data_IF_261231201489
#
_entry.id   IF_261231201489
#
_cell.length_a   1.000
_cell.length_b   1.000
_cell.length_c   1.000
_cell.angle_alpha   90.00
_cell.angle_beta   90.00
_cell.angle_gamma   90.00
#
_symmetry.space_group_name_H-M   'P 1'
#
loop_
_entity.id
_entity.type
_entity.pdbx_description
1 polymer ?
#
# COMPACT_ATOMS: atom_id res chain seq x y z
N UNK A 1 1.71 19.56 -16.64
CA UNK A 1 0.77 18.38 -15.75
C UNK A 1 0.15 19.08 -14.57
N UNK A 2 -0.76 19.33 -14.15
CA UNK A 2 -1.16 19.56 -12.79
C UNK A 2 -1.13 18.60 -12.00
N UNK A 3 -0.56 18.90 -10.81
CA UNK A 3 -0.42 17.50 -9.73
C UNK A 3 -1.11 18.34 -8.77
N UNK A 4 -2.42 17.33 -8.45
CA UNK A 4 -3.50 18.34 -7.24
C UNK A 4 -3.36 16.80 -5.91
N UNK A 5 -3.23 17.40 -4.82
CA UNK A 5 -3.16 16.60 -4.10
C UNK A 5 -4.26 17.25 -2.77
N UNK A 6 -5.04 15.78 -1.71
CA UNK A 6 -5.35 16.06 -0.84
C UNK A 6 -4.96 14.96 0.30
N UNK A 7 -5.90 15.75 1.43
CA UNK A 7 -5.23 14.50 2.97
C UNK A 7 -6.75 14.32 3.45
N UNK A 8 -6.26 12.91 3.58
CA UNK A 8 -7.65 11.69 4.08
C UNK A 8 -7.12 11.52 4.99
N UNK A 9 -7.99 11.63 6.64
CA UNK A 9 -7.77 10.43 7.86
C UNK A 9 -7.89 9.51 7.78
N UNK A 10 -7.48 8.58 8.89
CA UNK A 10 -7.47 7.15 8.61
C UNK A 10 -6.90 6.84 9.78
N UNK A 11 -7.64 5.56 10.41
CA UNK A 11 -7.10 5.12 11.39
C UNK A 11 -5.51 4.64 11.78
N UNK A 12 -4.98 4.67 10.67
CA UNK A 12 -2.99 4.70 10.63
C UNK A 12 -2.43 6.17 10.64
N UNK A 13 -3.01 7.11 10.58
CA UNK A 13 -2.25 8.44 10.29
C UNK A 13 -3.50 9.08 8.99
N UNK A 14 -2.97 10.66 8.94
CA UNK A 14 -3.86 11.19 7.70
C UNK A 14 -2.32 10.70 6.31
N UNK A 15 -3.33 10.46 5.78
CA UNK A 15 -3.13 9.84 4.05
C UNK A 15 -2.62 11.13 3.40
N UNK A 16 -1.65 11.25 2.32
CA UNK A 16 -1.67 12.30 1.56
C UNK A 16 -1.66 11.77 0.52
N UNK A 17 -2.76 12.02 -0.41
CA UNK A 17 -2.68 11.20 -1.66
C UNK A 17 -2.69 12.17 -2.84
N UNK A 18 -1.81 12.01 -4.18
CA UNK A 18 -1.31 12.53 -5.06
C UNK A 18 -1.97 12.40 -6.33
N UNK A 19 -2.25 12.60 -7.43
CA UNK A 19 -2.39 12.43 -8.65
C UNK A 19 -2.53 13.55 -10.27
N UNK A 20 -3.24 13.33 -10.92
CA UNK A 20 -2.97 14.53 -12.00
C UNK A 20 -4.86 14.45 -12.46
N UNK A 21 -5.38 13.56 -11.78
CA UNK A 21 -7.04 13.63 -11.95
C UNK A 21 -7.05 12.46 -12.33
N UNK A 22 -7.06 11.73 -13.60
CA UNK A 22 -7.34 10.86 -14.36
C UNK A 22 -6.22 9.02 -13.09
N UNK A 23 -5.19 9.65 -12.97
CA UNK A 23 -3.99 8.36 -12.28
C UNK A 23 -3.42 8.86 -10.85
N UNK A 24 -3.44 8.16 -9.84
CA UNK A 24 -2.75 8.16 -9.07
C UNK A 24 -1.31 8.29 -9.06
N UNK A 25 -0.48 9.08 -8.88
CA UNK A 25 1.08 9.05 -8.47
C UNK A 25 1.40 8.33 -7.15
N UNK A 26 0.46 8.31 -5.94
CA UNK A 26 0.89 8.33 -4.71
C UNK A 26 0.16 8.22 -3.71
N UNK A 27 0.50 7.76 -2.72
CA UNK A 27 -0.12 7.81 -1.16
C UNK A 27 0.51 7.25 -0.58
N UNK A 28 0.93 8.75 0.64
CA UNK A 28 2.13 8.53 1.89
C UNK A 28 1.15 8.33 2.98
N UNK A 29 1.41 8.26 4.06
CA UNK A 29 1.11 7.84 5.57
C UNK A 29 1.80 9.03 5.71
N UNK A 30 1.78 9.98 6.71
CA UNK A 30 2.17 10.65 7.93
C UNK A 30 3.06 10.58 7.99
N UNK A 31 4.40 10.75 7.54
CA UNK A 31 5.69 10.63 8.27
C UNK A 31 6.27 9.65 7.79
N UNK A 32 5.96 9.38 6.67
CA UNK A 32 6.36 8.32 6.09
C UNK A 32 7.88 8.53 5.54
N UNK A 33 8.89 7.71 5.30
CA UNK A 33 10.39 7.89 4.61
C UNK A 33 9.49 7.85 2.71
N UNK A 34 10.34 8.61 2.23
CA UNK A 34 10.43 8.42 1.08
C UNK A 34 9.00 9.70 0.58
N UNK A 35 8.45 9.84 1.57
CA UNK A 35 7.49 11.07 0.87
C UNK A 35 7.64 11.95 0.34
N UNK A 36 7.14 12.72 -0.83
CA UNK A 36 7.65 13.87 -1.38
C UNK A 36 7.47 15.41 -0.75
N UNK A 37 7.95 15.89 -0.78
CA UNK A 37 8.16 17.15 -0.52
C UNK A 37 6.96 18.10 -1.62
N UNK A 38 5.73 18.40 -0.73
CA UNK A 38 4.81 19.56 -1.79
C UNK A 38 5.48 20.34 -2.70
N UNK A 39 5.21 20.60 -3.58
CA UNK A 39 5.43 21.27 -5.20
C UNK A 39 4.86 22.59 -4.54
N UNK A 40 5.46 23.65 -5.15
CA UNK A 40 4.45 25.11 -5.08
C UNK A 40 3.38 25.13 -5.91
N UNK A 41 3.65 24.29 -6.89
CA UNK A 41 3.02 24.39 -8.43
C UNK A 41 1.81 23.45 -7.88
N UNK A 42 1.70 22.48 -6.73
CA UNK A 42 0.66 21.45 -6.94
C UNK A 42 -0.58 22.25 -6.21
N UNK A 43 -1.98 21.35 -6.59
CA UNK A 43 -3.15 21.73 -6.04
C UNK A 43 -3.59 21.51 -5.15
N UNK A 44 -4.62 21.58 -4.08
CA UNK A 44 -5.56 21.35 -2.99
C UNK A 44 -6.66 21.30 -3.73
N UNK A 45 -6.95 20.01 -4.00
CA UNK A 45 -8.45 19.20 -4.29
C UNK A 45 -8.87 18.22 -4.20
N UNK A 46 -9.98 17.66 -3.63
CA UNK A 46 -10.67 16.65 -3.03
C UNK A 46 -11.48 16.12 -4.30
N UNK A 47 -11.43 16.43 -5.12
CA UNK A 47 -12.48 16.13 -6.55
C UNK A 47 -11.93 15.00 -7.10
N UNK A 48 -10.73 14.97 -7.40
CA UNK A 48 -10.19 14.31 -8.33
C UNK A 48 -9.62 12.59 -7.66
N UNK A 49 -9.62 12.83 -6.23
CA UNK A 49 -9.41 11.53 -5.29
C UNK A 49 -11.11 10.97 -4.83
N UNK A 50 -12.06 11.42 -5.45
CA UNK A 50 -13.45 10.95 -4.73
C UNK A 50 -13.31 9.40 -4.65
N UNK A 51 -12.99 8.68 -6.09
CA UNK A 51 -12.82 7.22 -6.02
C UNK A 51 -12.03 6.47 -5.03
N UNK A 52 -10.83 7.11 -4.79
CA UNK A 52 -10.09 6.78 -4.35
C UNK A 52 -10.12 6.57 -2.52
N UNK A 53 -10.86 8.28 -2.16
CA UNK A 53 -11.57 7.76 -1.02
C UNK A 53 -12.24 7.49 -0.70
N UNK A 54 -13.32 7.32 -1.32
CA UNK A 54 -14.58 6.21 -1.48
C UNK A 54 -13.84 4.83 -0.89
N UNK A 55 -13.01 4.31 -1.76
CA UNK A 55 -12.14 2.62 -1.86
C UNK A 55 -11.20 2.64 -0.54
N UNK A 56 -10.77 3.83 -0.17
CA UNK A 56 -9.79 3.75 1.16
C UNK A 56 -10.32 3.87 2.38
N UNK A 57 -11.88 4.27 2.11
CA UNK A 57 -12.91 4.45 3.39
C UNK A 57 -13.26 2.92 3.69
N UNK A 58 -13.79 2.35 2.48
CA UNK A 58 -14.28 0.87 2.67
C UNK A 58 -13.04 0.22 2.93
N UNK A 59 -11.98 0.38 2.53
CA UNK A 59 -10.99 -0.33 2.85
C UNK A 59 -10.97 -0.88 4.73
N UNK A 60 -10.68 0.84 4.78
CA UNK A 60 -10.33 0.58 7.12
C UNK A 60 -11.85 0.44 7.39
N UNK A 61 -13.31 0.47 6.72
CA UNK A 61 -14.81 -0.13 7.35
C UNK A 61 -14.53 -1.58 7.19
N UNK A 62 -13.88 -2.24 6.56
CA UNK A 62 -13.78 -3.55 6.25
C UNK A 62 -15.11 -4.46 5.16
N UNK A 63 -15.48 -3.51 4.74
CA UNK A 63 -15.84 -3.55 3.38
C UNK A 63 -15.39 -3.62 2.00
N UNK A 64 -14.19 -3.86 1.73
CA UNK A 64 -13.31 -4.10 0.62
C UNK A 64 -12.19 -4.62 1.22
N UNK A 65 -12.15 -5.80 0.56
CA UNK A 65 -10.41 -6.51 0.24
C UNK A 65 -10.06 -5.86 -1.17
N UNK A 66 -10.09 -5.60 -2.27
CA UNK A 66 -9.40 -5.28 -3.75
C UNK A 66 -9.63 -3.75 -4.11
N UNK A 67 -8.66 -3.14 -4.15
CA UNK A 67 -8.94 -1.43 -4.78
C UNK A 67 -8.87 -1.71 -6.66
N UNK A 68 -9.48 -0.88 -6.98
CA UNK A 68 -9.95 -0.39 -8.34
C UNK A 68 -9.08 0.81 -8.94
N UNK A 69 -7.95 1.12 -9.06
CA UNK A 69 -7.69 2.35 -9.34
C UNK A 69 -6.33 2.40 -10.26
N UNK A 70 -6.63 3.68 -11.20
CA UNK A 70 -5.80 3.96 -11.98
C UNK A 70 -4.23 4.39 -11.24
N UNK A 71 -3.51 3.46 -11.25
CA UNK A 71 -1.95 3.97 -10.31
C UNK A 71 -0.97 4.65 -12.15
N UNK A 72 -0.10 5.60 -11.46
CA UNK A 72 0.54 5.68 -12.46
C UNK A 72 2.31 5.06 -12.32
N UNK A 73 2.62 4.29 -12.93
CA UNK A 73 3.83 3.82 -13.33
C UNK A 73 4.96 4.22 -12.98
N UNK A 74 5.70 4.62 -12.12
CA UNK A 74 6.83 4.86 -12.22
C UNK A 74 7.94 3.79 -11.23
N UNK A 75 9.43 5.03 -11.29
CA UNK A 75 10.26 3.84 -10.75
C UNK A 75 11.19 2.84 -11.72
N UNK A 76 12.12 2.19 -11.29
CA UNK A 76 12.56 1.54 -12.39
C UNK A 76 11.95 0.41 -12.60
N UNK A 77 11.90 -0.63 -14.10
CA UNK A 77 11.76 -2.19 -13.99
C UNK A 77 11.72 -3.02 -13.12
N UNK A 78 12.64 -2.78 -11.68
CA UNK A 78 12.75 -3.99 -11.06
C UNK A 78 11.64 -3.77 -9.63
N UNK A 79 12.01 -2.59 -9.65
CA UNK A 79 10.94 -1.62 -8.93
C UNK A 79 9.14 -2.05 -9.25
N UNK A 80 9.29 -1.76 -10.67
CA UNK A 80 7.86 -2.19 -11.49
C UNK A 80 7.52 -3.61 -10.97
N UNK A 81 8.67 -4.68 -11.09
CA UNK A 81 8.30 -6.13 -11.13
C UNK A 81 7.89 -6.45 -9.18
N UNK A 82 8.66 -5.67 -8.81
CA UNK A 82 8.19 -6.14 -6.82
C UNK A 82 6.61 -5.70 -6.88
N UNK A 83 6.55 -4.08 -7.35
CA UNK A 83 5.24 -3.85 -6.89
C UNK A 83 4.31 -4.65 -7.80
N UNK A 84 4.22 -4.85 -9.01
CA UNK A 84 3.37 -5.76 -9.13
C UNK A 84 2.94 -7.54 -8.34
N UNK A 85 4.33 -7.45 -8.18
CA UNK A 85 4.14 -9.01 -6.99
C UNK A 85 3.54 -8.68 -5.82
N UNK A 86 3.75 -7.80 -5.12
CA UNK A 86 2.90 -6.91 -4.34
C UNK A 86 1.40 -7.02 -4.76
N UNK A 87 0.90 -6.68 -5.50
CA UNK A 87 -0.27 -6.93 -5.57
C UNK A 87 -1.31 -7.81 -5.91
N UNK A 88 -0.18 -8.72 -6.10
CA UNK A 88 -0.84 -10.37 -6.09
C UNK A 88 -1.37 -11.05 -4.96
N UNK A 89 -0.31 -10.35 -3.35
CA UNK A 89 -0.12 -11.05 -2.24
C UNK A 89 -1.81 -10.15 -2.05
N UNK A 90 -2.86 -11.23 -1.54
CA UNK A 90 -3.82 -10.99 -1.32
C UNK A 90 -3.96 -10.63 -0.36
N UNK A 91 -5.12 -10.12 0.29
CA UNK A 91 -5.87 -9.31 1.46
C UNK A 91 -5.83 -10.35 2.72
N UNK A 92 -5.38 -9.86 3.92
CA UNK A 92 -5.18 -10.93 5.05
C UNK A 92 -4.12 -12.13 4.97
N UNK A 93 -3.22 -12.25 4.04
CA UNK A 93 -2.12 -12.92 3.85
C UNK A 93 -0.28 -12.31 3.14
N UNK A 94 0.47 -12.73 3.69
CA UNK A 94 1.88 -12.30 3.73
C UNK A 94 2.70 -13.17 2.96
N UNK A 95 3.64 -12.44 2.62
CA UNK A 95 4.76 -13.10 1.99
C UNK A 95 6.08 -12.52 2.82
N UNK A 96 6.70 -13.88 2.60
CA UNK A 96 8.35 -13.30 3.19
C UNK A 96 9.08 -12.28 1.87
N UNK A 97 10.23 -11.75 2.14
CA UNK A 97 11.12 -11.06 0.90
C UNK A 97 11.61 -11.96 0.15
N UNK A 98 12.31 -13.06 0.89
CA UNK A 98 12.56 -14.51 0.32
C UNK A 98 11.39 -14.87 -0.59
N UNK A 99 10.90 -15.27 -0.13
CA UNK A 99 9.27 -15.70 -0.85
C UNK A 99 9.54 -15.01 -2.41
N UNK A 100 9.18 -13.94 -2.19
CA UNK A 100 8.71 -13.26 -3.34
C UNK A 100 9.77 -12.88 -4.30
N UNK A 101 11.23 -12.63 -3.57
CA UNK A 101 12.28 -12.81 -4.91
C UNK A 101 12.69 -13.98 -5.78
N UNK A 102 12.16 -15.22 -4.98
CA UNK A 102 12.12 -16.32 -5.29
C UNK A 102 10.78 -16.58 -6.88
N UNK A 103 9.85 -15.89 -6.69
CA UNK A 103 8.62 -16.00 -6.91
C UNK A 103 9.00 -14.79 -8.49
N UNK A 104 10.12 -14.10 -8.10
CA UNK A 104 10.23 -13.05 -9.44
C UNK A 104 11.40 -13.71 -10.07
N UNK A 105 12.17 -15.22 -9.58
CA UNK A 105 13.37 -15.54 -10.49
C UNK A 105 14.41 -15.21 -10.06
N UNK A 106 14.53 -14.48 -8.85
CA UNK A 106 15.84 -13.73 -8.20
C UNK A 106 15.80 -14.13 -6.77
N UNK A 107 16.25 -15.57 -6.52
CA UNK A 107 16.33 -15.81 -5.34
C UNK A 107 17.10 -14.63 -4.13
N UNK A 108 18.20 -14.59 -5.01
CA UNK A 108 19.22 -13.57 -4.17
C UNK A 108 19.00 -12.38 -3.49
N UNK A 109 17.72 -11.95 -4.40
CA UNK A 109 17.47 -10.66 -4.50
C UNK A 109 16.59 -9.69 -3.21
N UNK A 110 16.65 -10.53 -2.13
CA UNK A 110 15.76 -10.11 -1.23
C UNK A 110 15.97 -8.61 -0.20
N UNK A 111 17.06 -8.79 -0.29
CA UNK A 111 17.64 -7.07 0.11
C UNK A 111 17.43 -5.85 -0.82
N UNK A 112 16.99 -6.40 -2.47
CA UNK A 112 16.39 -5.75 -3.18
C UNK A 112 15.62 -5.10 -3.18
N UNK A 113 14.54 -6.46 -3.02
CA UNK A 113 13.25 -6.41 -3.18
C UNK A 113 12.71 -5.38 -1.63
N UNK A 114 13.93 -5.62 -0.53
CA UNK A 114 13.45 -5.01 0.70
C UNK A 114 13.52 -3.14 0.48
N UNK A 115 14.37 -3.31 -0.48
CA UNK A 115 14.65 -1.80 -0.92
C UNK A 115 13.53 -1.41 -1.87
N UNK A 116 12.86 -1.62 -2.78
CA UNK A 116 11.93 -1.84 -3.33
C UNK A 116 11.00 -1.17 -2.91
N UNK A 117 10.11 -1.90 -1.70
CA UNK A 117 9.13 -2.71 -1.01
C UNK A 117 9.08 -1.20 -0.38
N UNK A 118 10.03 -0.34 0.16
CA UNK A 118 10.55 0.70 1.33
C UNK A 118 9.73 1.94 0.29
N UNK A 119 10.45 1.72 -1.12
CA UNK A 119 9.89 2.88 -1.81
C UNK A 119 8.60 3.16 -2.61
N UNK A 120 7.76 2.36 -2.58
CA UNK A 120 6.67 1.61 -2.60
C UNK A 120 5.62 3.30 -2.76
N UNK A 121 5.54 3.84 -4.14
CA UNK A 121 4.80 5.39 -4.04
C UNK A 121 3.56 5.12 -3.16
N UNK A 122 2.68 4.15 -3.62
CA UNK A 122 1.26 3.78 -3.21
C UNK A 122 0.92 3.13 -2.18
N UNK A 123 1.02 3.34 -0.86
CA UNK A 123 1.15 2.53 0.45
C UNK A 123 -0.89 2.10 0.01
N UNK A 124 -0.76 1.05 0.57
CA UNK A 124 -2.12 0.38 0.88
C UNK A 124 -2.99 -0.65 -0.50
N UNK A 125 -3.17 0.59 -0.98
CA UNK A 125 -3.13 -0.04 -2.83
C UNK A 125 -2.42 -0.98 -3.51
N UNK A 126 -1.06 -0.75 -3.64
CA UNK A 126 0.03 -1.35 -3.67
C UNK A 126 0.36 -2.21 -1.97
N UNK A 127 -0.32 -3.15 -1.24
CA UNK A 127 0.56 -3.75 -0.23
C UNK A 127 1.62 -4.08 -0.04
N UNK A 128 2.43 -3.04 0.31
CA UNK A 128 4.02 -3.20 0.99
C UNK A 128 4.26 -3.87 2.26
N UNK A 129 2.74 -3.44 2.84
CA UNK A 129 2.39 -3.94 4.23
C UNK A 129 2.72 -5.68 4.33
N UNK A 130 2.29 -6.34 3.31
CA UNK A 130 2.08 -7.60 3.42
C UNK A 130 3.52 -8.40 3.14
N UNK A 131 4.70 -7.89 3.01
CA UNK A 131 5.99 -8.33 3.15
C UNK A 131 6.35 -8.18 4.14
N UNK A 132 6.84 -9.59 5.26
CA UNK A 132 7.44 -9.75 6.69
C UNK A 132 9.00 -10.49 6.28
N UNK A 133 9.49 -10.57 7.46
CA UNK A 133 10.74 -11.43 7.77
C UNK A 133 10.46 -12.97 7.54
N UNK A 134 11.54 -13.70 7.41
CA UNK A 134 11.71 -15.04 7.26
C UNK A 134 11.10 -15.73 8.07
N UNK A 135 10.66 -15.16 9.64
CA UNK A 135 10.42 -16.02 10.55
C UNK A 135 8.53 -15.28 11.00
N UNK A 136 8.53 -14.60 10.25
CA UNK A 136 7.51 -13.96 9.72
C UNK A 136 7.39 -11.90 10.44
N UNK A 137 8.30 -11.99 11.53
CA UNK A 137 8.56 -10.56 11.83
C UNK A 137 8.30 -9.40 11.26
N UNK A 138 8.06 -8.22 12.03
CA UNK A 138 7.55 -6.81 11.12
C UNK A 138 9.03 -6.60 10.79
N UNK A 139 10.07 -6.25 10.29
CA UNK A 139 11.44 -5.82 9.96
C UNK A 139 11.87 -4.65 9.47
N UNK A 140 10.68 -4.30 8.83
CA UNK A 140 10.90 -2.58 8.56
C UNK A 140 9.47 -2.39 7.58
N UNK A 141 9.50 -0.87 7.75
CA UNK A 141 8.34 -0.12 6.86
C UNK A 141 8.65 1.48 7.14
N UNK A 142 7.96 2.06 5.50
CA UNK A 142 8.41 3.40 5.52
C UNK A 142 7.73 4.02 6.15
N UNK A 143 6.47 3.82 6.64
CA UNK A 143 5.73 4.40 7.76
C UNK A 143 5.73 4.36 8.84
N UNK A 144 6.89 2.87 9.51
CA UNK A 144 6.63 2.40 10.66
C UNK A 144 6.41 1.44 11.12
N UNK A 145 6.64 0.50 11.85
CA UNK A 145 6.75 -0.46 12.20
C UNK A 145 5.42 -0.54 12.78
N UNK A 146 5.00 0.13 13.63
CA UNK A 146 3.47 0.20 14.52
C UNK A 146 1.95 0.47 13.20
N UNK A 147 2.55 1.32 12.56
CA UNK A 147 1.10 1.46 11.19
C UNK A 147 1.60 -0.09 10.38
N UNK A 148 2.59 -0.67 10.57
CA UNK A 148 2.18 -1.85 9.63
C UNK A 148 1.45 -2.76 10.56
N UNK A 149 1.74 -3.13 11.36
CA UNK A 149 1.23 -4.01 12.49
C UNK A 149 -0.47 -3.81 12.30
N UNK A 150 -1.06 -2.02 12.26
CA UNK A 150 -1.66 -2.21 12.88
C UNK A 150 -2.58 -2.72 11.03
N UNK A 151 -2.52 -2.31 10.06
CA UNK A 151 -2.51 -2.63 8.99
C UNK A 151 -2.63 -4.14 8.56
N UNK A 152 -1.76 -4.98 9.49
CA UNK A 152 -1.73 -6.23 9.28
C UNK A 152 -3.17 -6.74 10.20
N UNK A 153 -3.10 -6.22 11.45
CA UNK A 153 -4.46 -6.55 12.53
C UNK A 153 -5.36 -6.54 11.79
N UNK A 154 -5.51 -5.29 10.99
CA UNK A 154 -6.94 -5.16 10.61
C UNK A 154 -7.43 -6.00 9.85
N UNK A 155 -6.09 -6.37 8.50
CA UNK A 155 -6.81 -7.27 7.81
C UNK A 155 -6.76 -8.72 7.95
N UNK A 156 -6.31 -9.18 9.72
CA UNK A 156 -6.18 -10.46 9.81
C UNK A 156 -7.57 -10.58 10.89
N UNK A 157 -8.27 -9.51 10.89
CA UNK A 157 -9.48 -9.06 11.85
C UNK A 157 -10.25 -9.34 10.70
N UNK A 158 -10.51 -8.55 9.65
CA UNK A 158 -11.65 -8.37 8.66
C UNK A 158 -11.90 -9.96 7.95
N UNK A 159 -10.19 -10.77 7.70
CA UNK A 159 -10.67 -11.68 7.03
C UNK A 159 -11.29 -13.08 7.86
N UNK A 160 -10.58 -12.92 9.23
CA UNK A 160 -11.40 -13.90 10.08
C UNK A 160 -13.25 -13.52 10.25
N UNK A 161 -13.41 -12.31 10.52
CA UNK A 161 -14.83 -12.05 10.34
C UNK A 161 -15.52 -12.73 8.69
N UNK A 162 -15.06 -12.86 8.34
CA UNK A 162 -15.64 -13.11 6.49
C UNK A 162 -15.62 -14.29 6.86
N UNK A 163 -14.51 -15.35 7.42
CA UNK A 163 -14.62 -16.90 7.27
C UNK A 163 -15.88 -16.92 8.36
N UNK A 164 -15.71 -16.47 9.80
CA UNK A 164 -16.96 -16.75 10.70
C UNK A 164 -18.33 -16.26 10.36
N UNK A 165 -18.41 -15.82 9.76
CA UNK A 165 -19.56 -15.15 9.13
C UNK A 165 -20.59 -16.38 8.24
N UNK A 166 -19.08 -16.53 7.13
CA UNK A 166 -20.27 -17.61 5.84
C UNK A 166 -20.01 -18.85 6.82
N UNK A 167 -19.05 -19.64 7.91
CA UNK A 167 -19.33 -20.67 8.65
C UNK A 167 -20.71 -20.79 9.48
N UNK A 168 -21.92 -19.61 9.97
CA UNK A 168 -22.91 -19.66 10.84
C UNK A 168 -23.66 -19.64 9.96
N UNK A 169 -24.26 -20.30 8.75
CA UNK A 169 -25.57 -20.87 8.35
C UNK A 169 -25.64 -22.55 8.37
#
# INVERSE_FOLDING_TARGET
MTTFITRLPSPVGDLLLAGDGDELSGIWIDGQRWAPEIGADWRIAAEPFAEATRQLREYFAGARTRFALALRRTGTPFQNEVWGALADIPFGETRTYGALAAGLGRPAAARAVGAANGQNPCCIVVPCHRLVGSDGGLVDYAAGVDVKRKLLEHEARVAQLARTGSGAE
#
